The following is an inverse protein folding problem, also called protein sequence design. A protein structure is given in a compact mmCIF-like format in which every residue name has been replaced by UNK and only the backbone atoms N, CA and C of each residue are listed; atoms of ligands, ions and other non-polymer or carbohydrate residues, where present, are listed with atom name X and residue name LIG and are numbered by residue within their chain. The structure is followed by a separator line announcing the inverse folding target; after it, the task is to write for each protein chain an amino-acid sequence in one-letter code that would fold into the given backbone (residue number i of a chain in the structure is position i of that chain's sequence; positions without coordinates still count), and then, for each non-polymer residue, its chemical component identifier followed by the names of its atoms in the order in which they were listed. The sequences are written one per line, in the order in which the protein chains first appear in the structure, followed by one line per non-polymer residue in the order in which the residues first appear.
data_IF_981440412853
#
_entry.id   IF_981440412853
#
_cell.length_a   1.000
_cell.length_b   1.000
_cell.length_c   1.000
_cell.angle_alpha   90.00
_cell.angle_beta   90.00
_cell.angle_gamma   90.00
#
_symmetry.space_group_name_H-M   'P 1'
#
loop_
_entity.id
_entity.type
_entity.pdbx_description
1 polymer ?
#
# COMPACT_ATOMS: atom_id res chain seq x y z
N UNK A 1 -35.80 41.91 36.58
CA UNK A 1 -35.10 41.77 35.25
C UNK A 1 -34.35 40.30 34.92
N UNK A 2 -34.70 39.82 33.96
CA UNK A 2 -34.29 38.61 33.44
C UNK A 2 -32.89 38.57 32.12
N UNK A 3 -32.10 38.04 32.76
CA UNK A 3 -30.82 38.26 32.08
C UNK A 3 -30.66 36.45 31.67
N UNK A 4 -30.34 36.55 30.51
CA UNK A 4 -30.71 35.13 30.21
C UNK A 4 -29.05 34.55 29.81
N UNK A 5 -28.84 33.50 30.68
CA UNK A 5 -27.80 32.60 30.52
C UNK A 5 -27.83 31.82 29.50
N UNK A 6 -26.81 32.55 28.36
CA UNK A 6 -26.55 31.38 26.66
C UNK A 6 -25.70 30.72 27.15
N UNK A 7 -26.03 29.15 26.70
CA UNK A 7 -25.28 28.51 26.26
C UNK A 7 -24.18 28.58 26.03
N UNK A 8 -23.00 27.71 26.13
CA UNK A 8 -21.54 27.81 25.56
C UNK A 8 -21.45 27.15 23.86
N UNK A 9 -20.95 28.26 23.34
CA UNK A 9 -21.02 27.81 21.85
C UNK A 9 -20.30 26.89 21.64
N UNK A 10 -20.58 25.54 21.09
CA UNK A 10 -20.06 24.39 20.56
C UNK A 10 -19.87 24.70 18.80
N UNK A 11 -19.22 25.85 18.32
CA UNK A 11 -18.41 26.21 17.55
C UNK A 11 -17.81 25.21 17.27
N UNK A 12 -18.00 23.91 16.18
CA UNK A 12 -17.18 23.28 15.58
C UNK A 12 -16.25 24.14 15.05
N UNK A 13 -14.68 24.13 15.32
CA UNK A 13 -13.99 24.29 13.98
C UNK A 13 -14.11 23.80 13.01
N UNK A 14 -14.47 24.52 11.95
CA UNK A 14 -14.71 23.57 10.71
C UNK A 14 -13.20 24.07 10.34
N UNK A 15 -12.28 22.82 9.96
CA UNK A 15 -10.92 22.47 9.22
C UNK A 15 -11.59 23.50 8.19
N UNK A 16 -11.66 24.44 7.63
CA UNK A 16 -11.91 25.17 6.65
C UNK A 16 -10.97 24.37 5.34
N UNK A 17 -11.64 23.68 4.74
CA UNK A 17 -10.90 23.11 3.16
C UNK A 17 -10.45 24.45 2.74
N UNK A 18 -9.47 24.43 2.47
CA UNK A 18 -8.43 25.31 1.58
C UNK A 18 -9.35 25.92 0.50
N UNK A 19 -9.96 27.30 0.37
CA UNK A 19 -10.01 27.51 -1.11
C UNK A 19 -9.95 28.79 -0.78
N UNK A 20 -8.65 29.01 -1.72
CA UNK A 20 -7.63 29.97 -2.08
C UNK A 20 -8.81 31.50 -2.15
N UNK A 21 -8.41 32.29 -2.01
CA UNK A 21 -9.12 33.99 -2.30
C UNK A 21 -7.45 34.26 -2.78
N UNK A 22 -7.26 35.35 -4.04
CA UNK A 22 -6.40 35.88 -4.76
C UNK A 22 -5.42 36.96 -3.99
N UNK A 23 -4.21 37.10 -4.05
CA UNK A 23 -2.83 37.57 -3.36
C UNK A 23 -3.40 38.97 -4.27
N UNK A 24 -3.24 39.85 -3.05
CA UNK A 24 -2.12 41.52 -3.61
C UNK A 24 -0.99 41.47 -3.04
N UNK A 25 0.40 41.50 -3.10
CA UNK A 25 1.90 42.16 -3.67
C UNK A 25 1.84 42.79 -2.57
N UNK A 26 2.98 42.79 -1.35
CA UNK A 26 3.87 43.74 -0.93
C UNK A 26 5.12 42.99 -0.71
N UNK A 27 6.13 43.37 -1.03
CA UNK A 27 7.59 43.10 -1.89
C UNK A 27 8.64 42.90 -0.44
N UNK A 28 8.75 41.10 -0.50
CA UNK A 28 10.57 40.82 0.07
C UNK A 28 11.24 41.63 1.27
N UNK A 29 11.12 41.10 2.46
CA UNK A 29 12.70 40.45 2.94
C UNK A 29 12.74 39.03 2.99
N UNK A 30 14.04 38.57 1.94
CA UNK A 30 14.58 37.54 1.98
C UNK A 30 14.88 36.68 3.61
N UNK A 31 14.06 35.78 3.97
CA UNK A 31 14.38 35.00 4.95
C UNK A 31 13.74 33.65 4.31
N UNK A 32 14.66 32.84 3.42
CA UNK A 32 14.43 31.49 3.20
C UNK A 32 14.13 30.28 3.62
N UNK A 33 12.92 30.33 3.38
CA UNK A 33 11.91 29.05 3.93
C UNK A 33 12.99 27.60 4.70
N UNK A 34 12.64 27.69 5.73
CA UNK A 34 13.62 26.34 6.63
C UNK A 34 12.63 25.71 5.50
N UNK A 35 13.76 25.04 4.21
CA UNK A 35 13.28 23.68 3.70
C UNK A 35 12.88 22.88 5.06
N UNK A 36 12.21 22.56 5.25
CA UNK A 36 11.37 21.33 6.33
C UNK A 36 11.65 20.20 4.97
N UNK A 37 12.76 20.17 5.72
CA UNK A 37 13.73 18.46 4.66
C UNK A 37 12.35 17.70 5.87
N UNK A 38 11.20 17.09 5.38
CA UNK A 38 10.94 15.73 5.55
C UNK A 38 12.17 14.94 6.01
N UNK A 39 12.42 14.94 6.92
CA UNK A 39 13.41 13.91 7.73
C UNK A 39 12.43 13.56 8.01
N UNK A 40 12.63 12.12 6.85
CA UNK A 40 11.64 10.79 7.36
C UNK A 40 12.74 10.43 8.60
N UNK A 41 11.81 10.83 9.79
CA UNK A 41 12.79 9.84 10.87
C UNK A 41 11.63 9.01 10.63
N UNK A 42 11.97 7.45 10.05
CA UNK A 42 11.41 6.46 10.23
C UNK A 42 11.46 6.38 11.62
N UNK A 43 10.43 6.43 12.60
CA UNK A 43 10.85 5.81 13.98
C UNK A 43 10.85 4.35 13.76
N UNK A 44 12.35 3.93 14.48
CA UNK A 44 12.93 2.90 14.85
C UNK A 44 11.89 2.05 14.48
N UNK A 45 12.44 0.93 13.73
CA UNK A 45 11.34 -0.40 13.75
C UNK A 45 10.71 -0.78 14.94
N UNK A 46 11.53 -0.89 15.84
CA UNK A 46 11.55 -0.85 17.38
C UNK A 46 10.73 0.27 17.80
N UNK A 47 10.46 1.29 17.76
CA UNK A 47 9.83 2.46 18.49
C UNK A 47 7.97 2.27 18.11
N UNK A 48 8.23 1.39 16.71
CA UNK A 48 6.67 1.24 16.50
C UNK A 48 6.06 0.31 16.74
N UNK A 49 6.99 -0.96 16.93
CA UNK A 49 6.85 -2.46 17.43
C UNK A 49 6.26 -2.35 18.44
N UNK A 50 6.91 -1.30 19.97
CA UNK A 50 6.22 -1.53 21.06
C UNK A 50 4.95 -0.52 21.02
N UNK A 51 4.93 -0.17 20.11
CA UNK A 51 3.05 0.63 20.20
C UNK A 51 2.36 -0.36 19.93
N UNK A 52 2.70 -0.69 18.50
CA UNK A 52 0.88 -1.84 18.16
C UNK A 52 1.55 -3.20 17.60
N UNK A 53 1.94 -4.26 18.78
CA UNK A 53 2.06 -5.64 18.13
C UNK A 53 1.67 -6.44 17.40
N UNK A 54 0.04 -6.40 17.83
CA UNK A 54 -1.00 -6.60 16.65
C UNK A 54 -0.65 -6.62 15.42
N UNK A 55 -0.27 -4.90 14.65
CA UNK A 55 -0.47 -4.78 13.27
C UNK A 55 0.36 -5.05 13.00
N UNK A 56 1.95 -5.28 13.57
CA UNK A 56 3.13 -6.16 13.05
C UNK A 56 2.85 -7.61 12.63
N UNK A 57 1.89 -8.20 13.55
CA UNK A 57 1.93 -9.85 12.84
C UNK A 57 0.89 -9.74 12.28
N UNK A 58 -0.47 -9.12 12.01
CA UNK A 58 -1.43 -8.63 10.70
C UNK A 58 -0.91 -8.75 9.26
N UNK A 59 0.63 -7.98 9.45
CA UNK A 59 1.06 -7.52 8.30
C UNK A 59 1.70 -8.67 8.19
N UNK A 60 3.05 -9.29 8.54
CA UNK A 60 3.61 -10.38 8.48
C UNK A 60 2.47 -11.74 7.69
N UNK A 61 1.59 -11.63 8.62
CA UNK A 61 0.78 -12.79 8.23
C UNK A 61 -0.04 -12.70 6.62
N UNK A 62 -0.16 -11.17 6.22
CA UNK A 62 -0.86 -11.51 5.31
C UNK A 62 -0.15 -11.10 4.29
N UNK A 63 1.33 -10.64 4.48
CA UNK A 63 2.84 -10.88 3.09
C UNK A 63 2.59 -12.51 2.92
N UNK A 64 2.88 -13.60 4.17
CA UNK A 64 3.10 -14.30 3.97
C UNK A 64 2.03 -16.02 3.54
N UNK A 65 0.77 -14.89 3.95
CA UNK A 65 -0.14 -15.84 2.80
C UNK A 65 -0.90 -15.32 1.76
N UNK A 66 -0.17 -14.35 1.06
CA UNK A 66 0.21 -13.93 -0.64
C UNK A 66 1.13 -14.54 -0.94
N UNK A 67 2.43 -14.92 -0.60
CA UNK A 67 3.49 -15.66 -1.22
C UNK A 67 3.25 -17.01 -0.92
N UNK A 68 2.56 -17.52 0.19
CA UNK A 68 2.26 -18.43 0.24
C UNK A 68 1.05 -18.79 -0.85
N UNK A 69 0.20 -18.12 -1.35
CA UNK A 69 -0.86 -18.12 -2.21
C UNK A 69 -0.45 -18.32 -3.85
N UNK A 70 1.12 -17.15 -3.91
CA UNK A 70 1.27 -17.13 -5.00
C UNK A 70 2.27 -18.65 -5.55
N UNK A 71 3.01 -18.99 -4.59
CA UNK A 71 3.83 -20.48 -4.62
C UNK A 71 2.80 -21.56 -4.82
N UNK A 72 1.93 -21.55 -4.18
CA UNK A 72 0.60 -22.39 -4.74
C UNK A 72 0.10 -22.46 -6.15
N UNK A 73 -0.04 -21.05 -6.50
CA UNK A 73 -0.56 -20.96 -7.81
C UNK A 73 0.19 -21.41 -8.81
N UNK A 74 1.54 -20.80 -8.80
CA UNK A 74 2.75 -21.35 -9.74
C UNK A 74 2.86 -22.88 -9.66
N UNK A 75 3.20 -23.47 -8.71
CA UNK A 75 2.98 -25.07 -7.79
C UNK A 75 1.87 -25.26 -8.72
N UNK A 76 0.46 -25.27 -8.97
CA UNK A 76 -0.70 -25.69 -9.33
C UNK A 76 -0.36 -25.77 -11.28
N UNK A 77 -0.31 -24.45 -11.43
CA UNK A 77 0.48 -24.07 -13.00
C UNK A 77 1.58 -25.29 -13.45
N UNK A 78 2.76 -25.23 -12.77
CA UNK A 78 3.68 -26.17 -13.09
C UNK A 78 3.22 -27.40 -13.09
N UNK A 79 2.40 -27.64 -12.47
CA UNK A 79 1.99 -29.42 -12.15
C UNK A 79 1.08 -29.52 -13.51
N UNK A 80 -0.15 -28.72 -14.07
CA UNK A 80 -0.70 -28.68 -15.09
C UNK A 80 -0.02 -28.54 -16.37
N UNK A 81 1.40 -27.74 -16.22
CA UNK A 81 2.34 -27.49 -17.83
C UNK A 81 3.43 -28.76 -17.90
N UNK A 82 3.55 -29.66 -16.81
CA UNK A 82 4.01 -30.49 -16.79
C UNK A 82 3.82 -32.07 -17.53
N UNK A 83 2.22 -32.14 -16.81
CA UNK A 83 1.31 -32.96 -17.77
C UNK A 83 1.11 -32.53 -19.21
N UNK A 84 0.74 -31.37 -19.63
CA UNK A 84 0.67 -31.18 -20.90
C UNK A 84 1.63 -31.59 -21.72
N UNK A 85 3.01 -30.89 -21.21
CA UNK A 85 4.09 -31.37 -21.92
C UNK A 85 4.84 -32.72 -22.14
N UNK A 86 3.91 -33.92 -21.02
CA UNK A 86 4.60 -35.43 -21.40
C UNK A 86 3.46 -35.46 -22.27
N UNK A 87 2.23 -35.08 -22.45
CA UNK A 87 1.08 -35.68 -23.63
C UNK A 87 1.21 -34.52 -25.15
N UNK A 88 2.49 -33.83 -24.96
CA UNK A 88 2.79 -33.31 -25.60
C UNK A 88 3.97 -33.69 -26.29
N UNK A 89 4.73 -34.30 -25.92
CA UNK A 89 6.17 -34.88 -25.95
C UNK A 89 5.56 -36.49 -26.68
N UNK A 90 4.85 -37.08 -25.91
CA UNK A 90 4.45 -38.12 -26.53
C UNK A 90 3.46 -38.27 -27.84
N UNK A 91 3.12 -36.74 -28.27
CA UNK A 91 2.14 -36.50 -29.43
C UNK A 91 3.11 -36.52 -30.80
N UNK A 92 4.54 -35.52 -30.41
CA UNK A 92 5.40 -35.23 -30.92
C UNK A 92 6.10 -36.72 -31.34
N UNK A 93 6.26 -37.94 -30.24
CA UNK A 93 7.08 -38.96 -30.58
C UNK A 93 6.02 -39.64 -31.51
N UNK A 94 5.04 -40.00 -31.51
CA UNK A 94 4.38 -40.63 -32.45
C UNK A 94 4.34 -40.43 -33.97
N UNK A 95 4.17 -38.57 -33.83
CA UNK A 95 4.19 -38.22 -35.46
C UNK A 95 5.73 -38.39 -35.17
N UNK A 96 6.71 -38.59 -35.01
CA UNK A 96 7.79 -38.47 -35.26
C UNK A 96 7.96 -39.78 -35.93
N UNK A 97 7.36 -41.20 -35.56
CA UNK A 97 7.24 -42.57 -35.57
C UNK A 97 6.44 -42.69 -37.01
N UNK A 98 5.57 -41.88 -36.92
CA UNK A 98 4.94 -41.75 -38.29
C UNK A 98 5.29 -41.14 -39.49
N UNK A 99 6.07 -40.25 -39.27
CA UNK A 99 6.67 -39.73 -40.71
C UNK A 99 8.19 -40.48 -40.65
N UNK A 100 8.69 -41.24 -39.90
CA UNK A 100 9.97 -42.47 -40.05
C UNK A 100 9.44 -43.70 -41.35
N UNK A 101 8.27 -43.98 -41.46
CA UNK A 101 7.14 -45.04 -41.79
C UNK A 101 7.49 -45.28 -42.75
#
# INVERSE_FOLDING_TARGET
MFQPKYPHSDTHTYASSNHTPPALPVPTDHANPPASSLATSRPGLVEKARTNPVAIVTGVVVVGAVLTSMLLAVAITGLALSISGVVLLILVRMLRQEFHR
#
